data_IF_753372843286
#
_entry.id   IF_753372843286
#
_cell.length_a   1.000
_cell.length_b   1.000
_cell.length_c   1.000
_cell.angle_alpha   90.00
_cell.angle_beta   90.00
_cell.angle_gamma   90.00
#
_symmetry.space_group_name_H-M   'P 1'
#
loop_
_entity.id
_entity.type
_entity.pdbx_description
1 polymer ?
#
# COMPACT_ATOMS: atom_id res chain seq x y z
N UNK A 1 -16.34 5.18 24.63
CA UNK A 1 -16.27 6.01 24.00
C UNK A 1 -15.45 5.58 22.39
N UNK A 2 -16.24 5.76 21.40
CA UNK A 2 -15.39 5.21 20.31
C UNK A 2 -14.72 6.79 19.54
N UNK A 3 -13.39 6.05 19.39
CA UNK A 3 -12.50 6.82 18.80
C UNK A 3 -13.09 7.90 18.11
N UNK A 4 -12.52 9.11 17.56
CA UNK A 4 -13.07 10.08 16.34
C UNK A 4 -11.65 10.16 15.56
N UNK A 5 -12.16 10.57 14.70
CA UNK A 5 -11.13 11.75 13.38
C UNK A 5 -12.11 12.50 12.50
N UNK A 6 -11.56 14.04 12.72
CA UNK A 6 -12.76 14.68 11.80
C UNK A 6 -13.83 14.39 12.02
N UNK A 7 -14.41 14.60 13.72
CA UNK A 7 -15.82 14.30 14.05
C UNK A 7 -16.50 12.61 13.31
N UNK A 8 -15.59 12.24 12.87
CA UNK A 8 -16.31 10.68 12.23
C UNK A 8 -15.73 9.51 13.27
N UNK A 9 -16.72 8.68 13.53
CA UNK A 9 -16.13 7.83 14.18
C UNK A 9 -15.08 6.30 13.02
N UNK A 10 -13.71 6.65 14.14
CA UNK A 10 -13.11 5.34 13.25
C UNK A 10 -13.48 4.39 13.18
N UNK A 11 -13.26 3.28 12.01
CA UNK A 11 -13.80 1.63 12.35
C UNK A 11 -12.25 1.07 12.59
N UNK A 12 -11.47 1.76 11.39
CA UNK A 12 -10.00 0.63 11.75
C UNK A 12 -8.97 1.97 11.44
N UNK A 13 -7.78 1.35 12.07
CA UNK A 13 -6.11 2.29 12.11
C UNK A 13 -5.08 1.26 11.34
N UNK A 14 -4.54 1.59 10.83
CA UNK A 14 -3.07 0.84 10.00
C UNK A 14 -2.30 1.82 10.37
N UNK A 15 -1.08 1.06 10.70
CA UNK A 15 0.33 1.35 10.47
C UNK A 15 0.57 1.17 8.77
N UNK A 16 1.16 1.97 8.15
CA UNK A 16 1.60 2.29 7.14
C UNK A 16 3.17 2.38 7.00
N UNK A 17 3.92 2.16 5.43
CA UNK A 17 5.04 2.63 5.09
C UNK A 17 6.16 1.59 5.31
N UNK A 18 7.01 1.99 5.71
CA UNK A 18 8.46 1.55 5.87
C UNK A 18 8.07 -0.03 6.93
N UNK A 19 7.51 0.35 8.18
CA UNK A 19 7.62 -0.98 9.67
C UNK A 19 7.23 -1.91 8.48
N UNK A 20 5.86 -1.75 8.13
CA UNK A 20 4.92 -2.98 7.66
C UNK A 20 6.49 -3.64 6.70
N UNK A 21 6.94 -3.70 6.22
CA UNK A 21 8.13 -3.78 5.10
C UNK A 21 9.07 -4.16 5.91
N UNK A 22 9.44 -3.93 7.18
CA UNK A 22 10.91 -4.11 8.06
C UNK A 22 11.56 -3.43 6.87
N UNK A 23 11.67 -2.14 6.60
CA UNK A 23 12.67 -1.01 5.97
C UNK A 23 13.09 0.15 7.28
N UNK A 24 12.08 -0.12 8.28
CA UNK A 24 12.30 1.38 9.19
C UNK A 24 13.42 1.48 9.68
N UNK A 25 13.71 2.58 10.01
CA UNK A 25 14.92 2.83 11.06
C UNK A 25 14.45 3.70 12.09
N UNK A 26 15.57 3.62 12.94
CA UNK A 26 15.46 4.59 14.50
C UNK A 26 14.48 5.74 14.40
N UNK A 27 15.23 6.50 13.36
CA UNK A 27 14.41 8.06 12.61
C UNK A 27 13.35 7.41 11.83
N UNK A 28 12.47 6.70 11.90
CA UNK A 28 11.84 6.77 10.97
C UNK A 28 10.24 6.84 11.52
N UNK A 29 9.48 8.07 10.89
CA UNK A 29 8.04 8.41 11.55
C UNK A 29 7.39 7.31 11.55
N UNK A 30 6.06 7.49 11.93
CA UNK A 30 4.49 6.53 11.71
C UNK A 30 3.65 7.16 11.39
N UNK A 31 3.60 6.47 9.72
CA UNK A 31 2.31 6.97 9.12
C UNK A 31 1.46 6.27 9.28
N UNK A 32 0.03 6.35 9.83
CA UNK A 32 -1.03 5.73 9.37
C UNK A 32 -2.33 6.11 8.41
N UNK A 33 -3.09 5.31 8.13
CA UNK A 33 -3.85 4.91 7.14
C UNK A 33 -5.35 4.46 8.40
N UNK A 34 -6.70 5.46 8.21
CA UNK A 34 -7.47 5.61 9.16
C UNK A 34 -8.89 5.17 8.25
N UNK A 35 -9.61 4.32 8.61
CA UNK A 35 -10.98 4.25 7.96
C UNK A 35 -12.07 4.87 8.77
N UNK A 36 -12.59 5.84 8.57
CA UNK A 36 -14.08 6.30 8.87
C UNK A 36 -15.36 6.35 8.46
N UNK A 37 -16.24 6.32 9.39
CA UNK A 37 -17.75 6.35 8.93
C UNK A 37 -18.10 7.52 8.16
N UNK A 38 -18.98 7.62 7.32
CA UNK A 38 -19.39 8.54 6.41
C UNK A 38 -20.62 9.43 7.71
N UNK A 39 -20.72 10.83 7.42
CA UNK A 39 -21.84 11.18 7.98
C UNK A 39 -22.82 11.19 7.47
N UNK A 40 -24.24 11.74 8.16
CA UNK A 40 -25.02 12.14 7.03
C UNK A 40 -25.25 12.70 5.75
N UNK A 41 -24.09 13.54 6.08
CA UNK A 41 -24.07 14.61 5.48
C UNK A 41 -23.40 13.80 3.78
N UNK A 42 -22.48 13.89 4.50
CA UNK A 42 -21.53 12.78 3.46
C UNK A 42 -22.49 12.03 2.69
N UNK A 43 -23.26 11.11 3.08
CA UNK A 43 -24.40 10.47 2.35
C UNK A 43 -25.09 10.78 1.62
N UNK A 44 -26.17 12.16 2.05
CA UNK A 44 -26.96 13.21 1.32
C UNK A 44 -26.23 13.89 -0.04
N UNK A 45 -25.66 14.40 0.20
CA UNK A 45 -24.17 15.07 -0.61
C UNK A 45 -23.37 14.24 -1.63
N UNK A 46 -22.98 12.95 -1.65
CA UNK A 46 -22.19 11.70 -1.76
C UNK A 46 -20.72 12.20 -2.31
N UNK A 47 -20.86 12.95 -1.03
CA UNK A 47 -19.12 13.72 -0.87
C UNK A 47 -18.02 11.96 -0.06
N UNK A 48 -17.82 11.16 -0.53
CA UNK A 48 -16.48 10.84 -0.18
C UNK A 48 -15.56 11.20 1.02
N UNK A 49 -15.80 11.39 1.59
CA UNK A 49 -14.16 12.10 2.61
C UNK A 49 -13.17 11.24 3.06
N UNK A 50 -12.53 12.56 2.77
CA UNK A 50 -10.55 12.14 2.74
C UNK A 50 -9.88 13.33 2.89
N UNK A 51 -9.09 13.32 3.99
CA UNK A 51 -8.25 14.21 4.40
C UNK A 51 -7.03 13.34 5.04
N UNK A 52 -6.08 14.41 5.64
CA UNK A 52 -4.88 14.25 6.37
C UNK A 52 -4.34 14.86 7.29
N UNK A 53 -4.43 13.95 8.94
CA UNK A 53 -4.19 14.67 10.01
C UNK A 53 -2.45 14.71 10.35
N UNK A 54 -1.89 15.79 10.43
CA UNK A 54 -0.58 16.06 10.39
C UNK A 54 -0.02 16.17 11.84
N UNK A 55 0.79 15.56 12.19
CA UNK A 55 0.89 16.02 14.03
C UNK A 55 2.32 16.04 14.05
N UNK A 56 2.82 16.59 14.39
CA UNK A 56 4.89 16.61 14.80
C UNK A 56 5.45 15.18 14.25
N UNK A 57 5.02 13.86 14.79
CA UNK A 57 5.96 12.72 14.74
C UNK A 57 4.70 11.62 13.98
N UNK A 58 3.56 12.40 13.56
CA UNK A 58 2.71 11.03 13.04
C UNK A 58 1.40 12.00 11.93
N UNK A 59 2.02 11.02 10.92
CA UNK A 59 0.84 11.64 10.01
C UNK A 59 -0.26 10.20 9.66
N UNK A 60 -1.71 10.87 9.89
CA UNK A 60 -2.65 10.16 9.37
C UNK A 60 -3.30 10.36 8.44
N UNK A 61 -3.25 9.35 7.01
CA UNK A 61 -4.73 9.57 6.36
C UNK A 61 -5.68 9.04 6.00
N UNK A 62 -6.75 9.85 6.15
CA UNK A 62 -7.98 9.67 6.65
C UNK A 62 -9.10 9.28 5.01
N UNK A 63 -9.76 8.15 5.18
CA UNK A 63 -10.45 7.99 4.18
C UNK A 63 -12.07 7.58 4.75
N UNK A 64 -12.91 7.77 3.83
CA UNK A 64 -14.42 7.34 4.16
C UNK A 64 -14.18 6.08 3.78
N UNK A 65 -15.07 5.14 4.90
CA UNK A 65 -14.72 3.52 4.79
C UNK A 65 -15.35 3.31 3.35
N UNK A 66 -16.39 3.93 2.40
CA UNK A 66 -16.56 3.39 1.19
C UNK A 66 -16.00 3.23 0.30
N UNK A 67 -14.73 4.27 0.31
CA UNK A 67 -13.46 4.13 -0.50
C UNK A 67 -13.02 2.98 -0.41
N UNK A 68 -13.18 1.90 1.00
CA UNK A 68 -12.47 0.83 1.23
C UNK A 68 -12.66 -0.38 -0.43
N UNK A 69 -13.51 -0.85 -0.50
CA UNK A 69 -13.98 -1.99 -2.02
C UNK A 69 -13.29 -1.09 -3.04
N UNK A 70 -12.75 -0.05 -3.07
CA UNK A 70 -12.73 0.30 -4.49
C UNK A 70 -11.05 0.47 -4.18
N UNK A 71 -10.53 1.03 -2.99
CA UNK A 71 -9.37 0.71 -3.23
C UNK A 71 -8.89 -0.41 -2.95
N UNK A 72 -9.40 -1.37 -2.92
CA UNK A 72 -9.15 -3.27 -2.69
C UNK A 72 -8.84 -3.54 -4.19
N UNK A 73 -10.04 -3.01 -4.94
CA UNK A 73 -10.45 -3.55 -6.35
C UNK A 73 -9.45 -2.88 -6.97
N UNK A 74 -8.92 -1.62 -6.98
CA UNK A 74 -7.55 -1.27 -7.94
C UNK A 74 -6.53 -1.79 -7.51
N UNK A 75 -6.16 -2.66 -6.31
CA UNK A 75 -5.00 -3.36 -6.09
C UNK A 75 -4.05 -2.78 -5.57
N UNK A 76 -3.91 -1.67 -5.25
CA UNK A 76 -2.87 -0.92 -5.00
C UNK A 76 -2.28 -1.42 -3.67
N UNK A 77 -0.74 -1.48 -4.21
CA UNK A 77 -0.22 -2.28 -2.96
C UNK A 77 -0.03 -1.40 -1.62
N UNK A 78 -0.07 -0.41 -1.98
CA UNK A 78 0.22 0.67 -0.48
C UNK A 78 -0.95 0.00 0.32
N UNK A 79 -2.38 -0.34 -0.66
CA UNK A 79 -3.60 -0.43 0.96
C UNK A 79 -3.57 -1.81 1.27
N UNK A 80 -3.07 -2.74 -0.28
CA UNK A 80 -2.81 -4.12 -0.18
C UNK A 80 -1.71 -4.44 1.07
N UNK A 81 -0.78 -3.99 1.37
CA UNK A 81 0.08 -3.73 2.60
C UNK A 81 -0.74 -3.94 4.04
N UNK A 82 -1.49 -2.97 4.01
CA UNK A 82 -2.11 -2.53 5.19
C UNK A 82 -2.88 -4.24 6.07
N UNK A 83 -3.30 -4.63 5.17
CA UNK A 83 -4.10 -6.14 5.08
C UNK A 83 -3.16 -7.05 6.26
N UNK A 84 -1.97 -6.40 6.28
CA UNK A 84 -0.97 -7.34 7.29
C UNK A 84 -0.27 -6.27 7.64
N UNK A 85 -0.43 -5.49 8.20
CA UNK A 85 0.15 -4.37 8.99
C UNK A 85 0.70 -4.89 10.55
N UNK A 86 1.39 -4.33 10.93
CA UNK A 86 2.11 -5.06 12.41
C UNK A 86 1.68 -4.71 13.29
N UNK A 87 0.32 -3.36 13.20
CA UNK A 87 -0.22 -2.90 14.25
C UNK A 87 -1.36 -2.18 13.51
N UNK A 88 -2.24 -3.23 13.59
CA UNK A 88 -3.65 -2.65 13.70
C UNK A 88 -4.60 -2.19 14.57
N UNK A 89 -5.38 -1.72 14.30
CA UNK A 89 -6.28 -1.34 15.60
C UNK A 89 -7.95 -1.08 14.98
N UNK A 90 -8.96 -1.88 15.35
CA UNK A 90 -9.69 -2.15 15.28
C UNK A 90 -11.00 -1.34 16.12
N UNK A 91 -11.76 -0.60 15.88
CA UNK A 91 -13.17 0.15 16.92
C UNK A 91 -14.32 -0.57 17.46
N UNK A 92 -14.26 -1.97 17.02
CA UNK A 92 -15.61 -2.92 17.25
C UNK A 92 -16.32 -3.19 16.64
N UNK A 93 -16.08 -3.15 14.91
CA UNK A 93 -16.85 -3.39 13.91
C UNK A 93 -16.92 -4.96 13.46
N UNK A 94 -17.76 -5.94 13.68
CA UNK A 94 -17.35 -7.54 13.39
C UNK A 94 -17.18 -7.26 11.65
N UNK A 95 -18.08 -6.53 10.73
CA UNK A 95 -17.48 -6.41 9.80
C UNK A 95 -16.48 -5.80 8.89
N UNK A 96 -15.62 -5.13 9.65
CA UNK A 96 -13.88 -5.23 9.73
C UNK A 96 -13.32 -6.09 9.75
N UNK A 97 -13.66 -7.06 10.99
CA UNK A 97 -13.03 -7.87 11.72
C UNK A 97 -13.43 -9.27 10.33
N UNK A 98 -14.06 -9.47 9.76
CA UNK A 98 -14.62 -10.06 8.42
C UNK A 98 -13.73 -9.93 7.67
N UNK A 99 -13.58 -8.86 7.00
CA UNK A 99 -13.13 -7.89 5.85
C UNK A 99 -11.32 -8.66 6.25
N UNK A 100 -11.06 -7.97 7.85
CA UNK A 100 -9.33 -8.35 7.92
C UNK A 100 -8.92 -10.00 7.71
N UNK A 101 -9.68 -10.83 8.04
CA UNK A 101 -10.05 -12.39 8.08
C UNK A 101 -9.77 -12.78 6.43
N UNK A 102 -10.26 -12.25 5.57
CA UNK A 102 -10.31 -12.53 4.41
C UNK A 102 -9.09 -12.05 3.19
N UNK A 103 -8.40 -11.33 4.29
CA UNK A 103 -6.91 -10.80 3.19
C UNK A 103 -6.01 -11.76 2.14
N UNK A 104 -6.22 -12.86 2.25
CA UNK A 104 -5.57 -13.46 1.77
C UNK A 104 -6.35 -13.43 -0.24
N UNK A 105 -7.79 -13.70 0.45
CA UNK A 105 -8.87 -13.65 -0.69
C UNK A 105 -8.70 -12.05 -1.53
N UNK A 106 -8.29 -10.94 -0.83
CA UNK A 106 -8.66 -9.78 -1.18
C UNK A 106 -7.38 -9.07 -2.21
N UNK A 107 -6.15 -9.88 -1.33
CA UNK A 107 -4.95 -9.58 -2.33
C UNK A 107 -4.75 -10.14 -3.16
N UNK A 108 -5.66 -11.35 -3.60
CA UNK A 108 -5.22 -12.17 -5.11
C UNK A 108 -6.53 -11.65 -5.51
N UNK A 109 -7.62 -10.82 -5.50
CA UNK A 109 -8.97 -10.97 -5.90
C UNK A 109 -8.89 -10.28 -7.47
N UNK A 110 -7.88 -9.53 -7.64
CA UNK A 110 -7.98 -9.05 -8.53
C UNK A 110 -6.55 -8.37 -9.55
N UNK A 111 -5.57 -9.97 -9.58
CA UNK A 111 -4.16 -9.65 -10.09
C UNK A 111 -3.46 -9.18 -11.19
N UNK A 112 -4.16 -8.70 -11.94
CA UNK A 112 -4.06 -7.96 -13.28
C UNK A 112 -4.32 -6.56 -12.81
N UNK A 113 -5.00 -6.12 -12.19
CA UNK A 113 -5.26 -4.73 -11.26
C UNK A 113 -3.57 -4.63 -10.37
N UNK A 114 -3.67 -5.89 -10.12
CA UNK A 114 -2.46 -5.46 -9.25
C UNK A 114 -1.01 -5.73 -9.70
N UNK A 115 -0.97 -6.02 -11.02
CA UNK A 115 0.40 -5.61 -11.73
C UNK A 115 0.13 -4.43 -12.09
N UNK A 116 -0.63 -4.27 -13.23
CA UNK A 116 -0.58 -2.57 -13.62
C UNK A 116 -1.08 -1.33 -12.44
N UNK A 117 -1.48 -1.40 -11.27
CA UNK A 117 -1.18 -0.96 -10.04
C UNK A 117 0.08 -0.39 -10.01
N UNK A 118 0.88 -1.56 -9.27
CA UNK A 118 2.07 -1.88 -9.23
C UNK A 118 3.08 -1.27 -10.24
N UNK A 119 3.10 -1.78 -11.15
CA UNK A 119 3.65 -1.06 -12.38
C UNK A 119 3.73 0.41 -12.23
N UNK A 120 2.76 1.08 -12.25
CA UNK A 120 1.95 2.61 -12.09
C UNK A 120 2.83 3.23 -10.96
N UNK A 121 2.83 2.37 -9.76
CA UNK A 121 3.49 3.13 -8.82
C UNK A 121 5.28 3.02 -8.94
N UNK A 122 5.67 2.09 -9.59
CA UNK A 122 6.55 2.42 -10.31
C UNK A 122 7.15 3.37 -11.12
N UNK A 123 6.34 3.42 -12.60
CA UNK A 123 6.18 4.62 -13.12
C UNK A 123 5.86 6.28 -12.36
N UNK A 124 5.78 6.26 -11.52
CA UNK A 124 5.51 7.59 -10.31
C UNK A 124 6.83 7.61 -9.70
N UNK A 125 7.38 6.90 -9.68
CA UNK A 125 8.65 7.05 -8.83
C UNK A 125 10.03 6.90 -10.07
N UNK A 126 9.75 6.17 -11.00
CA UNK A 126 10.66 6.89 -12.20
C UNK A 126 10.74 8.24 -12.62
N UNK A 127 9.81 8.98 -12.96
CA UNK A 127 8.56 10.25 -13.02
C UNK A 127 9.59 11.01 -11.98
N UNK A 128 9.85 10.74 -10.95
CA UNK A 128 10.31 11.78 -9.75
C UNK A 128 11.60 11.23 -10.22
N UNK A 129 12.23 10.72 -10.32
CA UNK A 129 13.67 10.28 -10.53
C UNK A 129 14.16 10.25 -11.16
N UNK A 130 14.04 10.64 -13.19
CA UNK A 130 14.13 11.40 -13.66
C UNK A 130 14.03 13.12 -13.76
N UNK A 131 13.88 13.41 -12.83
CA UNK A 131 13.33 14.81 -12.53
C UNK A 131 14.65 15.33 -11.53
N UNK A 132 15.10 14.18 -10.47
CA UNK A 132 16.07 14.67 -9.66
C UNK A 132 17.58 14.50 -10.37
N UNK A 133 17.56 13.55 -11.41
CA UNK A 133 18.53 13.50 -12.22
C UNK A 133 18.99 14.79 -12.72
N UNK A 134 17.93 15.65 -13.24
CA UNK A 134 18.53 16.93 -14.08
C UNK A 134 19.10 17.83 -13.54
N UNK A 135 19.36 17.93 -11.91
CA UNK A 135 19.80 18.87 -11.04
C UNK A 135 20.02 17.60 -9.45
N UNK A 136 20.70 16.41 -9.97
CA UNK A 136 21.25 15.80 -8.58
C UNK A 136 22.18 16.54 -7.87
N UNK A 137 21.91 17.26 -6.66
CA UNK A 137 22.85 17.85 -5.86
C UNK A 137 23.19 17.10 -4.46
N UNK A 138 23.80 17.03 -3.57
CA UNK A 138 24.03 16.45 -2.25
C UNK A 138 22.68 16.56 -1.33
N UNK A 139 21.77 17.51 -1.12
CA UNK A 139 20.42 17.87 -0.75
C UNK A 139 19.58 17.02 -1.58
N UNK A 140 19.26 16.58 -2.35
CA UNK A 140 18.37 15.41 -2.76
C UNK A 140 18.52 14.54 -2.81
N UNK A 141 20.06 13.30 -2.75
CA UNK A 141 20.59 12.46 -2.84
C UNK A 141 19.57 11.44 -2.17
N UNK A 142 19.47 12.12 -0.80
CA UNK A 142 18.46 11.03 0.36
C UNK A 142 17.14 10.83 -0.63
N UNK A 143 16.06 12.18 -1.15
CA UNK A 143 15.12 11.78 -1.68
C UNK A 143 15.33 10.79 -2.99
N UNK A 144 16.28 10.69 -3.89
CA UNK A 144 16.86 10.12 -4.80
C UNK A 144 16.81 8.67 -4.83
N UNK A 145 17.34 8.05 -3.34
CA UNK A 145 17.63 7.13 -3.33
C UNK A 145 16.72 6.32 -2.56
N UNK A 146 15.83 7.37 -1.66
CA UNK A 146 14.34 6.61 -1.45
C UNK A 146 13.46 6.46 -2.16
N UNK A 147 13.39 7.34 -3.51
CA UNK A 147 12.47 6.92 -4.48
C UNK A 147 13.20 5.55 -5.56
N UNK A 148 14.63 5.56 -5.67
CA UNK A 148 15.05 4.28 -6.48
C UNK A 148 14.54 2.77 -5.42
N UNK A 149 15.03 2.89 -4.30
CA UNK A 149 14.48 2.04 -3.14
C UNK A 149 12.93 1.39 -3.23
N UNK A 150 11.94 2.65 -3.57
CA UNK A 150 10.54 2.21 -3.30
C UNK A 150 10.52 1.89 -5.25
N UNK A 151 11.04 2.29 -5.78
CA UNK A 151 10.91 1.64 -7.44
C UNK A 151 11.44 0.28 -7.31
N UNK A 152 12.47 -0.08 -6.89
CA UNK A 152 12.83 -1.52 -6.92
C UNK A 152 11.97 -2.39 -5.74
N UNK A 153 10.95 -1.75 -4.92
CA UNK A 153 10.20 -2.46 -3.97
C UNK A 153 9.01 -3.00 -4.53
N UNK A 154 8.27 -1.89 -5.72
CA UNK A 154 6.90 -2.80 -6.46
C UNK A 154 7.63 -3.47 -6.72
N UNK A 155 8.82 -3.33 -8.12
CA UNK A 155 8.78 -4.53 -8.72
C UNK A 155 9.23 -5.65 -8.22
N UNK A 156 9.90 -5.44 -6.92
CA UNK A 156 10.20 -7.11 -6.71
C UNK A 156 9.08 -7.58 -6.10
N UNK A 157 7.81 -7.10 -5.42
CA UNK A 157 6.67 -7.75 -4.46
C UNK A 157 6.09 -8.25 -6.17
N UNK A 158 6.12 -7.84 -6.84
CA UNK A 158 5.59 -8.83 -7.91
C UNK A 158 6.14 -10.13 -8.41
N UNK A 159 7.45 -9.59 -8.62
CA UNK A 159 8.32 -10.65 -8.56
C UNK A 159 8.38 -12.17 -7.37
N UNK A 160 8.80 -11.98 -6.71
CA UNK A 160 8.01 -12.57 -5.38
C UNK A 160 6.40 -13.37 -5.07
N UNK A 161 5.66 -12.29 -5.29
CA UNK A 161 4.67 -12.65 -4.98
C UNK A 161 4.04 -13.88 -6.22
N UNK A 162 4.28 -13.73 -7.47
CA UNK A 162 4.50 -14.61 -8.16
C UNK A 162 5.18 -16.41 -7.64
N UNK A 163 6.49 -15.62 -7.51
CA UNK A 163 7.43 -16.66 -6.96
C UNK A 163 6.80 -17.96 -5.88
N UNK A 164 6.34 -17.17 -5.14
CA UNK A 164 5.15 -18.43 -3.83
C UNK A 164 3.80 -18.65 -4.94
N UNK A 165 3.42 -18.51 -6.18
CA UNK A 165 2.38 -19.18 -6.65
C UNK A 165 1.30 -17.88 -6.36
N UNK A 166 1.63 -16.71 -5.75
CA UNK A 166 0.66 -15.40 -5.34
C UNK A 166 0.23 -16.17 -3.98
N UNK A 167 0.75 -17.38 -2.99
CA UNK A 167 -0.13 -17.89 -1.74
C UNK A 167 0.40 -17.36 -0.62
N UNK A 168 1.86 -16.29 -0.78
CA UNK A 168 2.37 -15.53 0.36
C UNK A 168 2.18 -13.81 0.20
N UNK A 169 1.64 -13.44 -0.01
CA UNK A 169 1.54 -11.63 0.00
C UNK A 169 2.27 -10.93 0.92
N UNK A 170 2.43 -11.47 2.48
CA UNK A 170 3.04 -11.07 3.22
C UNK A 170 4.37 -11.15 3.34
N UNK A 171 5.34 -11.95 2.92
CA UNK A 171 6.61 -12.69 2.52
C UNK A 171 6.93 -11.34 1.26
N UNK A 172 6.05 -11.14 0.18
CA UNK A 172 6.66 -10.83 -1.13
C UNK A 172 6.93 -9.24 -0.77
N UNK A 173 6.54 -8.60 -0.13
CA UNK A 173 6.46 -7.03 0.21
C UNK A 173 7.47 -7.05 1.52
N UNK A 174 7.87 -7.73 2.31
CA UNK A 174 8.69 -7.77 3.53
C UNK A 174 9.63 -8.02 3.50
N UNK A 175 11.30 -7.88 3.94
CA UNK A 175 12.13 -8.15 3.65
C UNK A 175 12.85 -8.60 5.28
N UNK A 176 13.46 -9.82 4.66
CA UNK A 176 14.49 -10.55 5.47
C UNK A 176 15.88 -9.74 6.08
N UNK A 177 16.62 -10.29 6.80
CA UNK A 177 17.53 -9.52 7.11
C UNK A 177 18.91 -8.79 6.17
N UNK A 178 19.00 -9.80 5.09
CA UNK A 178 20.36 -9.72 4.17
C UNK A 178 19.41 -8.75 3.12
N UNK A 179 18.21 -9.02 2.77
CA UNK A 179 17.05 -8.17 1.89
C UNK A 179 17.21 -6.92 2.15
N UNK A 180 16.76 -6.65 3.80
CA UNK A 180 16.87 -5.44 4.32
C UNK A 180 18.23 -4.51 3.99
N UNK A 181 18.88 -5.39 4.51
CA UNK A 181 20.63 -4.58 4.42
C UNK A 181 20.66 -4.08 3.07
N UNK A 182 20.24 -4.85 1.94
CA UNK A 182 20.45 -4.45 0.15
C UNK A 182 19.29 -2.78 0.48
N UNK A 183 18.34 -3.03 0.45
CA UNK A 183 17.40 -2.02 0.71
C UNK A 183 17.69 -0.52 1.10
N UNK A 184 18.39 -1.37 2.69
CA UNK A 184 18.77 -0.12 3.19
C UNK A 184 20.12 0.55 2.29
N UNK A 185 20.87 -0.15 2.06
CA UNK A 185 22.10 0.18 1.15
C UNK A 185 21.64 1.03 0.04
N UNK A 186 20.92 0.80 -0.72
CA UNK A 186 20.25 1.59 -1.74
C UNK A 186 19.53 3.03 -1.34
N UNK A 187 18.90 2.51 0.03
CA UNK A 187 18.44 4.01 0.36
C UNK A 187 19.30 5.16 1.22
N UNK A 188 21.19 4.15 1.65
CA UNK A 188 21.78 5.49 2.38
C UNK A 188 22.91 5.73 1.11
N UNK A 189 22.19 5.41 -0.20
CA UNK A 189 23.64 5.59 -1.28
C UNK A 189 25.15 5.05 -1.07
N UNK A 190 24.86 3.34 -0.76
CA UNK A 190 25.81 2.33 -1.05
C UNK A 190 26.12 2.34 -2.33
N UNK A 191 25.42 2.58 -3.50
CA UNK A 191 25.03 2.32 -4.91
C UNK A 191 25.50 3.19 -5.64
N UNK A 192 25.95 3.52 -6.93
CA UNK A 192 25.86 4.60 -7.45
C UNK A 192 24.81 4.64 -8.33
N UNK A 193 24.52 5.82 -9.01
CA UNK A 193 23.35 6.12 -10.01
C UNK A 193 22.97 5.32 -10.98
N UNK A 194 24.11 4.75 -11.62
CA UNK A 194 24.50 3.70 -12.55
C UNK A 194 23.85 2.51 -12.12
N UNK A 195 24.65 1.86 -10.87
CA UNK A 195 23.87 0.41 -10.38
C UNK A 195 22.70 0.33 -9.94
N UNK A 196 22.19 1.93 -9.72
CA UNK A 196 20.33 1.61 -9.49
C UNK A 196 19.67 1.54 -10.92
N UNK A 197 20.43 1.84 -11.50
CA UNK A 197 19.85 1.94 -12.58
C UNK A 197 19.60 0.74 -13.31
N UNK A 198 21.05 -0.05 -13.60
CA UNK A 198 21.34 -1.15 -13.92
C UNK A 198 20.15 -2.58 -12.96
N UNK A 199 20.06 -2.37 -11.83
CA UNK A 199 19.07 -2.69 -10.49
C UNK A 199 17.72 -2.88 -11.20
N UNK A 200 17.40 -1.54 -11.62
CA UNK A 200 16.25 -1.11 -11.59
C UNK A 200 15.82 -1.59 -13.00
N UNK A 201 16.56 -1.74 -14.45
CA UNK A 201 16.29 -2.39 -15.65
C UNK A 201 16.38 -3.80 -15.28
N UNK A 202 16.99 -4.65 -14.34
CA UNK A 202 16.87 -6.06 -14.41
C UNK A 202 15.33 -6.32 -13.99
N UNK A 203 15.35 -5.68 -12.98
CA UNK A 203 13.93 -6.06 -12.29
C UNK A 203 12.76 -5.51 -13.50
N UNK A 204 12.90 -4.33 -13.70
CA UNK A 204 11.51 -4.34 -14.95
C UNK A 204 11.52 -5.34 -15.96
N UNK A 205 12.47 -5.94 -16.32
CA UNK A 205 12.88 -7.18 -17.70
C UNK A 205 12.28 -8.69 -17.03
N UNK A 206 12.35 -8.73 -15.50
CA UNK A 206 11.88 -9.72 -14.84
C UNK A 206 10.29 -9.93 -14.95
N UNK A 207 10.13 -7.87 -14.19
CA UNK A 207 8.43 -8.09 -13.78
C UNK A 207 7.84 -8.10 -15.42
N UNK A 208 8.38 -7.81 -15.96
CA UNK A 208 7.77 -7.66 -17.85
C UNK A 208 7.42 -9.08 -18.48
N UNK A 209 8.24 -9.89 -18.17
CA UNK A 209 8.09 -11.15 -18.57
C UNK A 209 6.69 -11.83 -17.45
N UNK A 210 6.61 -11.62 -16.21
CA UNK A 210 5.54 -12.02 -15.89
C UNK A 210 3.98 -11.28 -16.35
N UNK A 211 4.04 -10.70 -17.20
CA UNK A 211 3.24 -9.61 -17.65
C UNK A 211 1.81 -10.69 -17.49
N UNK A 212 2.31 -10.99 -18.55
CA UNK A 212 0.58 -12.14 -18.70
C UNK A 212 0.43 -13.16 -17.96
N UNK A 213 1.29 -13.90 -17.09
CA UNK A 213 0.76 -14.23 -15.80
C UNK A 213 0.17 -13.82 -14.84
N UNK A 214 0.23 -12.47 -14.62
CA UNK A 214 -1.07 -11.89 -14.01
C UNK A 214 -2.00 -11.07 -14.51
N UNK A 215 -2.10 -11.05 -15.63
CA UNK A 215 -3.08 -10.68 -16.70
C UNK A 215 -4.45 -11.46 -16.92
N UNK A 216 -3.78 -12.91 -17.29
CA UNK A 216 -4.60 -13.95 -17.33
C UNK A 216 -5.68 -14.61 -16.37
N UNK A 217 -5.04 -13.95 -14.69
CA UNK A 217 -5.74 -14.88 -13.75
C UNK A 217 -7.21 -14.10 -13.35
N UNK A 218 -8.40 -14.83 -13.21
CA UNK A 218 -9.63 -14.65 -13.09
C UNK A 218 -9.69 -13.78 -11.90
N UNK A 219 -10.92 -12.37 -12.01
CA UNK A 219 -11.43 -11.54 -10.90
C UNK A 219 -12.31 -12.65 -10.05
N UNK A 220 -11.98 -12.54 -8.69
CA UNK A 220 -12.47 -13.40 -7.71
C UNK A 220 -13.48 -12.34 -7.07
N UNK A 221 -14.61 -12.48 -8.43
CA UNK A 221 -15.94 -11.03 -7.84
C UNK A 221 -16.86 -11.94 -6.50
N UNK A 222 -16.59 -12.94 -6.08
CA UNK A 222 -17.21 -13.32 -4.86
C UNK A 222 -16.86 -12.28 -3.77
N UNK A 223 -15.45 -12.15 -3.86
CA UNK A 223 -14.22 -11.57 -2.27
C UNK A 223 -15.04 -9.86 -2.43
N UNK A 224 -14.89 -9.65 -3.81
CA UNK A 224 -15.49 -7.84 -3.62
C UNK A 224 -16.66 -8.12 -3.55
N UNK A 225 -18.17 -8.77 -4.02
CA UNK A 225 -19.31 -8.35 -3.69
C UNK A 225 -19.15 -8.90 -2.10
N UNK A 226 -18.56 -9.61 -1.65
CA UNK A 226 -18.72 -9.62 -0.22
C UNK A 226 -18.07 -8.45 0.86
N UNK A 227 -17.20 -7.92 0.24
CA UNK A 227 -16.23 -6.67 0.79
C UNK A 227 -17.59 -5.79 0.68
N UNK A 228 -18.35 -5.32 -0.41
CA UNK A 228 -19.15 -4.65 -0.84
C UNK A 228 -20.53 -4.51 0.56
N UNK A 229 -20.89 -5.74 0.63
CA UNK A 229 -22.32 -5.85 1.27
C UNK A 229 -21.45 -5.96 3.06
N UNK A 230 -20.58 -6.28 3.64
CA UNK A 230 -19.86 -5.75 4.49
C UNK A 230 -19.83 -4.37 5.09
N UNK A 231 -18.95 -3.76 3.87
CA UNK A 231 -18.97 -1.83 4.05
C UNK A 231 -20.47 -1.55 4.20
N UNK A 232 -21.67 -2.01 3.15
CA UNK A 232 -22.82 -1.82 2.96
C UNK A 232 -23.41 -1.49 4.60
N UNK A 233 -23.13 -2.79 4.91
CA UNK A 233 -24.24 -3.33 6.59
C UNK A 233 -23.41 -2.06 7.59
N UNK A 234 -21.75 -1.65 7.53
CA UNK A 234 -21.47 -1.01 8.58
C UNK A 234 -21.99 -0.03 8.31
N UNK A 235 -22.22 0.91 7.12
CA UNK A 235 -22.72 2.17 6.72
C UNK A 235 -23.88 2.28 7.23
N UNK A 236 -25.13 1.17 7.09
CA UNK A 236 -26.31 1.48 7.13
C UNK A 236 -26.64 1.22 8.91
N UNK A 237 -25.61 0.06 9.40
CA UNK A 237 -25.75 0.12 11.16
C UNK A 237 -25.59 1.40 11.53
N UNK A 238 -24.99 2.57 10.96
CA UNK A 238 -24.63 3.68 11.45
C UNK A 238 -25.57 4.64 11.35
N UNK A 239 -26.29 5.06 10.52
CA UNK A 239 -27.62 5.71 10.48
C UNK A 239 -28.65 5.85 11.28
#
# INVERSE_FOLDING_TARGET
MKMKLFDREVIVSFLSGSHNRNLDTESSDKDYKAFVMPTFEDLYTKNQFKDTQVTPTIDTEVHDIRALENLFYKSNITYLELLYSIEIQTYGYDEMEEILSMRDNIVTMHLGNFFNASFGMYNSQMKILKNLEKNLTPSNMQQYNKKAMLAIHFLSTLIKFYETGFSDFKSSFTYNDAERAYMLGIKHGNHSAEEVKDIIQTKVDQTKALESMYLKQPINEATLEKIQKLVRSMVLKSL
#
